data_IF_905515122840
#
_entry.id   IF_905515122840
#
_cell.length_a   1.000
_cell.length_b   1.000
_cell.length_c   1.000
_cell.angle_alpha   90.00
_cell.angle_beta   90.00
_cell.angle_gamma   90.00
#
_symmetry.space_group_name_H-M   'P 1'
#
loop_
_entity.id
_entity.type
_entity.pdbx_description
1 polymer ?
#
# COMPACT_ATOMS: atom_id res chain seq x y z
N UNK A 1 -16.40 -16.44 -7.62
CA UNK A 1 -15.01 -16.98 -8.72
C UNK A 1 -15.10 -16.12 -9.57
N UNK A 2 -14.94 -14.40 -9.51
CA UNK A 2 -14.74 -13.65 -10.35
C UNK A 2 -13.34 -12.57 -10.18
N UNK A 3 -12.95 -12.20 -11.16
CA UNK A 3 -11.72 -11.82 -11.06
C UNK A 3 -11.78 -10.31 -10.15
N UNK A 4 -12.86 -8.83 -9.85
CA UNK A 4 -12.63 -8.93 -8.39
C UNK A 4 -12.26 -9.53 -7.44
N UNK A 5 -12.56 -10.95 -7.59
CA UNK A 5 -12.41 -11.90 -6.13
C UNK A 5 -10.81 -12.16 -5.93
N UNK A 6 -10.32 -11.91 -6.88
CA UNK A 6 -8.82 -12.01 -7.06
C UNK A 6 -7.83 -10.88 -6.49
N UNK A 7 -8.46 -10.10 -7.67
CA UNK A 7 -8.15 -8.76 -6.93
C UNK A 7 -7.53 -8.33 -5.04
N UNK A 8 -9.01 -8.79 -4.50
CA UNK A 8 -9.01 -8.76 -3.20
C UNK A 8 -8.43 -9.87 -2.52
N UNK A 9 -8.03 -10.92 -3.02
CA UNK A 9 -7.61 -12.31 -2.45
C UNK A 9 -5.66 -11.27 -2.37
N UNK A 10 -5.48 -10.75 -3.30
CA UNK A 10 -4.50 -10.06 -3.53
C UNK A 10 -3.81 -8.99 -2.81
N UNK A 11 -5.14 -8.56 -2.38
CA UNK A 11 -5.23 -7.08 -1.34
C UNK A 11 -4.67 -8.31 0.35
N UNK A 12 -5.89 -8.97 0.31
CA UNK A 12 -6.03 -9.83 2.01
C UNK A 12 -4.37 -10.43 2.02
N UNK A 13 -3.80 -11.25 1.27
CA UNK A 13 -2.35 -11.69 1.10
C UNK A 13 -1.30 -10.81 1.52
N UNK A 14 -1.00 -9.53 0.87
CA UNK A 14 -0.55 -8.26 0.86
C UNK A 14 -0.32 -7.91 2.56
N UNK A 15 -2.14 -7.81 2.91
CA UNK A 15 -2.05 -7.30 4.49
C UNK A 15 -2.00 -8.12 5.51
N UNK A 16 -1.60 -9.46 5.24
CA UNK A 16 -1.80 -10.28 6.21
C UNK A 16 -0.38 -10.68 6.67
N UNK A 17 0.85 -10.47 5.95
CA UNK A 17 2.09 -9.76 6.38
C UNK A 17 2.79 -8.52 5.80
N UNK A 18 3.72 -7.98 6.63
CA UNK A 18 4.44 -7.25 6.05
C UNK A 18 5.55 -7.44 5.39
N UNK A 19 5.57 -6.65 4.42
CA UNK A 19 6.25 -7.18 3.17
C UNK A 19 5.83 -7.99 1.95
N UNK A 20 4.34 -8.58 2.25
CA UNK A 20 3.97 -9.19 1.30
C UNK A 20 3.08 -8.46 0.07
N UNK A 21 3.37 -9.04 -1.20
CA UNK A 21 2.98 -8.50 -2.44
C UNK A 21 2.45 -9.11 -2.66
N UNK A 22 0.89 -9.23 -3.11
CA UNK A 22 -0.56 -10.23 -3.72
C UNK A 22 -0.15 -10.07 -5.30
N UNK A 23 -0.35 -10.81 -5.90
CA UNK A 23 -0.30 -10.72 -7.34
C UNK A 23 -1.74 -11.00 -7.94
N UNK A 24 -2.35 -10.49 -8.08
CA UNK A 24 -3.28 -10.91 -9.26
C UNK A 24 -3.79 -10.76 -10.98
N UNK A 25 -4.03 -11.61 -11.52
CA UNK A 25 -3.78 -12.31 -13.01
C UNK A 25 -4.88 -12.48 -13.73
N UNK A 26 -4.94 -11.53 -14.43
CA UNK A 26 -5.90 -11.85 -15.78
C UNK A 26 -5.66 -11.80 -16.81
N UNK A 27 -7.01 -11.93 -17.94
CA UNK A 27 -6.76 -11.74 -19.65
C UNK A 27 -7.22 -10.29 -19.99
N UNK A 28 -6.67 -10.25 -21.08
CA UNK A 28 -7.24 -8.49 -21.91
C UNK A 28 -8.98 -8.26 -21.09
N UNK A 29 -9.17 -6.88 -21.97
CA UNK A 29 -10.49 -6.42 -21.96
C UNK A 29 -11.24 -6.12 -20.16
N UNK A 30 -12.03 -7.27 -20.26
CA UNK A 30 -12.83 -7.05 -19.26
C UNK A 30 -12.00 -7.62 -17.90
N UNK A 31 -11.64 -8.31 -17.88
CA UNK A 31 -10.49 -9.31 -16.85
C UNK A 31 -9.74 -7.65 -16.32
N UNK A 32 -9.35 -6.43 -17.12
CA UNK A 32 -8.44 -5.22 -16.35
C UNK A 32 -9.74 -4.50 -15.91
N UNK A 33 -10.58 -4.36 -16.02
CA UNK A 33 -11.81 -3.46 -16.04
C UNK A 33 -12.32 -3.77 -14.10
N UNK A 34 -12.22 -5.27 -14.30
CA UNK A 34 -12.75 -5.90 -13.24
C UNK A 34 -11.72 -5.94 -11.79
N UNK A 35 -10.56 -5.75 -12.30
CA UNK A 35 -9.64 -5.24 -11.20
C UNK A 35 -10.00 -3.71 -10.58
N UNK A 36 -10.52 -2.71 -11.31
CA UNK A 36 -10.85 -1.54 -10.69
C UNK A 36 -10.59 -1.48 -9.66
N UNK A 37 -11.87 -1.68 -8.65
CA UNK A 37 -12.14 -1.76 -7.81
C UNK A 37 -11.15 -2.67 -6.64
N UNK A 38 -10.69 -3.33 -6.74
CA UNK A 38 -9.79 -3.62 -6.13
C UNK A 38 -8.25 -2.63 -6.28
N UNK A 39 -7.22 -2.24 -7.17
CA UNK A 39 -6.84 -1.09 -7.12
C UNK A 39 -7.23 0.37 -6.34
N UNK A 40 -8.20 0.48 -6.65
CA UNK A 40 -8.76 1.33 -5.90
C UNK A 40 -8.79 1.10 -4.50
N UNK A 41 -9.43 0.30 -3.72
CA UNK A 41 -9.24 -0.10 -2.59
C UNK A 41 -7.47 -0.47 -1.98
N UNK A 42 -6.82 -0.53 -2.82
CA UNK A 42 -5.52 -0.54 -2.35
C UNK A 42 -4.34 0.47 -2.00
N UNK A 43 -4.82 1.34 -2.89
CA UNK A 43 -4.26 2.59 -3.16
C UNK A 43 -4.99 3.38 -1.82
N UNK A 44 -6.38 3.20 -1.96
CA UNK A 44 -7.17 4.10 -1.05
C UNK A 44 -6.07 4.03 0.57
N UNK A 45 -5.96 2.66 0.84
CA UNK A 45 -5.59 2.05 2.17
C UNK A 45 -3.96 2.05 1.89
N UNK A 46 -2.96 2.94 0.77
CA UNK A 46 -1.46 3.07 1.08
C UNK A 46 -0.92 1.29 1.29
N UNK A 47 -1.33 0.07 0.38
CA UNK A 47 -1.31 -1.23 0.11
C UNK A 47 -0.41 -1.49 -0.96
N UNK A 48 0.40 -2.41 -1.43
CA UNK A 48 0.69 -2.38 -2.81
C UNK A 48 0.44 -4.33 -3.54
N UNK A 49 -0.22 -3.98 -4.39
CA UNK A 49 -1.08 -5.32 -5.19
C UNK A 49 -0.21 -4.91 -6.25
N UNK A 50 -0.15 -6.21 -7.08
CA UNK A 50 0.29 -6.38 -8.79
C UNK A 50 -0.73 -6.95 -9.49
N UNK A 51 -1.28 -5.89 -9.96
CA UNK A 51 -1.86 -6.82 -11.21
C UNK A 51 -1.21 -7.05 -12.56
N UNK A 52 -1.42 -8.15 -13.31
CA UNK A 52 -1.22 -8.02 -14.85
C UNK A 52 -2.35 -8.86 -15.47
N UNK A 53 -2.18 -7.87 -16.38
CA UNK A 53 -2.98 -8.35 -17.44
C UNK A 53 -2.88 -8.43 -19.01
N UNK A 54 -3.41 -10.21 -19.78
CA UNK A 54 -2.92 -10.13 -21.52
C UNK A 54 -3.44 -8.64 -22.03
N UNK A 55 -3.06 -8.76 -23.47
CA UNK A 55 -3.10 -7.21 -24.09
C UNK A 55 -3.44 -8.37 -25.50
N UNK A 56 -4.04 -7.76 -26.39
CA UNK A 56 -3.77 -7.83 -27.79
C UNK A 56 -2.25 -7.81 -28.38
N UNK A 57 -2.22 -8.06 -29.49
CA UNK A 57 -1.00 -7.61 -29.85
C UNK A 57 -0.74 -6.32 -30.25
N UNK A 58 0.43 -5.81 -30.21
CA UNK A 58 0.34 -4.11 -30.39
C UNK A 58 0.37 -3.53 -31.86
N UNK A 59 0.18 -4.66 -32.89
CA UNK A 59 0.00 -3.97 -33.89
C UNK A 59 -1.92 -3.63 -34.24
N UNK A 60 -2.36 -3.69 -33.32
CA UNK A 60 -4.02 -3.79 -33.47
C UNK A 60 -4.55 -3.28 -32.10
N UNK A 61 -3.73 -2.43 -31.12
CA UNK A 61 -4.32 -1.82 -29.97
C UNK A 61 -5.16 -0.83 -30.41
N UNK A 62 -5.26 -0.51 -31.54
CA UNK A 62 -6.39 1.30 -32.24
C UNK A 62 -7.03 0.95 -32.99
N UNK A 63 -7.21 -0.98 -33.47
CA UNK A 63 -8.13 -1.32 -34.50
C UNK A 63 -9.25 -2.10 -34.33
N UNK A 64 -9.72 -1.55 -32.11
CA UNK A 64 -11.09 -2.26 -31.62
C UNK A 64 -10.86 -4.03 -32.19
N UNK A 65 -9.46 -4.48 -31.74
CA UNK A 65 -9.19 -5.68 -31.78
C UNK A 65 -10.60 -6.21 -30.61
N UNK A 66 -10.65 -7.55 -30.63
CA UNK A 66 -11.38 -8.39 -29.63
C UNK A 66 -10.97 -8.12 -28.47
N UNK A 67 -11.69 -7.56 -27.53
CA UNK A 67 -11.39 -7.29 -26.17
C UNK A 67 -10.58 -6.32 -26.26
N UNK A 68 -9.49 -5.33 -26.76
CA UNK A 68 -8.77 -4.56 -26.65
C UNK A 68 -9.45 -3.82 -25.82
N UNK A 69 -8.91 -2.88 -24.83
CA UNK A 69 -8.84 -1.61 -23.91
C UNK A 69 -8.30 -0.86 -23.42
N UNK A 70 -7.76 0.35 -23.50
CA UNK A 70 -6.71 1.11 -23.32
C UNK A 70 -6.91 0.70 -21.67
N UNK A 71 -6.57 -0.18 -20.79
CA UNK A 71 -6.39 -0.66 -19.33
C UNK A 71 -5.61 0.12 -18.55
N UNK A 72 -4.22 0.56 -19.07
CA UNK A 72 -3.24 1.58 -18.79
C UNK A 72 -3.86 2.76 -18.20
N UNK A 73 -4.67 3.42 -19.41
CA UNK A 73 -5.60 5.08 -18.78
C UNK A 73 -6.58 4.78 -17.89
N UNK A 74 -7.20 3.87 -18.16
CA UNK A 74 -8.65 3.48 -16.86
C UNK A 74 -7.68 3.12 -15.52
N UNK A 75 -6.70 2.55 -15.23
CA UNK A 75 -6.36 1.93 -14.23
C UNK A 75 -5.51 3.18 -13.69
N UNK A 76 -4.91 4.02 -14.33
CA UNK A 76 -3.86 5.46 -13.91
C UNK A 76 -4.07 6.07 -13.00
N UNK A 77 -5.54 6.79 -12.43
CA UNK A 77 -6.39 7.52 -11.75
C UNK A 77 -5.79 6.32 -10.44
N UNK A 78 -5.78 5.01 -9.93
CA UNK A 78 -6.17 4.40 -9.36
C UNK A 78 -4.55 3.54 -8.88
N UNK A 79 -3.64 3.86 -9.59
CA UNK A 79 -2.26 3.26 -9.62
C UNK A 79 -1.32 3.87 -9.17
N UNK A 80 -0.06 3.55 -8.64
CA UNK A 80 1.34 4.72 -8.89
C UNK A 80 1.49 4.49 -9.87
N UNK A 81 1.56 2.75 -10.78
CA UNK A 81 1.71 3.16 -12.08
C UNK A 81 1.15 2.26 -13.18
N UNK A 82 0.80 2.51 -14.25
CA UNK A 82 -0.63 1.89 -15.12
C UNK A 82 0.30 1.79 -16.24
N UNK A 83 0.97 0.59 -16.97
CA UNK A 83 2.05 0.36 -17.96
C UNK A 83 1.26 -0.80 -19.14
N UNK A 84 1.32 -0.22 -20.47
CA UNK A 84 1.05 -1.45 -21.67
C UNK A 84 2.17 -1.55 -21.97
N UNK A 85 3.11 -2.76 -21.97
CA UNK A 85 4.64 -2.96 -21.92
C UNK A 85 4.68 -3.54 -23.51
N UNK A 86 5.31 -1.94 -24.41
CA UNK A 86 5.43 -2.61 -25.72
C UNK A 86 6.71 -3.30 -26.40
N UNK A 87 7.66 -3.40 -25.97
CA UNK A 87 8.85 -3.81 -25.93
C UNK A 87 9.04 -5.06 -25.14
N UNK A 88 9.12 -6.10 -25.97
CA UNK A 88 9.21 -7.50 -24.86
C UNK A 88 10.79 -7.46 -24.20
N UNK A 89 11.79 -6.61 -24.70
CA UNK A 89 13.00 -6.85 -23.72
C UNK A 89 12.85 -5.64 -22.69
N UNK A 90 11.58 -5.01 -22.50
CA UNK A 90 11.61 -3.74 -21.53
C UNK A 90 10.60 -4.76 -20.35
N UNK A 91 10.29 -6.19 -20.52
CA UNK A 91 9.28 -6.63 -19.54
C UNK A 91 10.39 -6.11 -18.14
N UNK A 92 11.18 -7.34 -18.40
CA UNK A 92 11.90 -7.23 -16.81
C UNK A 92 12.16 -6.33 -16.01
N UNK A 93 12.37 -5.30 -16.84
CA UNK A 93 13.05 -3.59 -16.41
C UNK A 93 11.45 -3.14 -15.39
N UNK A 94 10.59 -3.22 -16.58
CA UNK A 94 8.99 -3.06 -16.07
C UNK A 94 8.76 -3.25 -14.73
N UNK A 95 9.14 -4.94 -14.42
CA UNK A 95 8.83 -5.30 -13.17
C UNK A 95 9.85 -5.04 -12.56
N UNK A 96 10.71 -4.84 -12.34
CA UNK A 96 11.87 -4.30 -11.31
C UNK A 96 11.42 -2.98 -10.81
N UNK A 97 10.70 -2.01 -11.74
CA UNK A 97 10.23 -0.40 -11.80
C UNK A 97 8.95 -0.76 -10.79
N UNK A 98 7.71 -1.53 -11.26
CA UNK A 98 6.67 -2.05 -10.55
C UNK A 98 7.14 -2.28 -8.70
N UNK A 99 8.24 -2.97 -8.75
CA UNK A 99 8.11 -3.93 -7.19
C UNK A 99 9.12 -2.99 -6.72
N UNK A 100 10.05 -1.85 -7.30
CA UNK A 100 10.58 -0.34 -6.67
C UNK A 100 9.32 0.64 -5.93
N UNK A 101 8.49 0.74 -6.96
CA UNK A 101 7.22 1.80 -7.04
C UNK A 101 6.07 0.93 -5.59
N UNK A 102 6.07 -0.21 -5.82
CA UNK A 102 4.99 -0.77 -4.64
C UNK A 102 5.85 -0.59 -3.69
N UNK A 103 7.10 -0.90 -2.82
CA UNK A 103 8.02 -0.27 -1.74
C UNK A 103 8.10 0.83 -1.47
N UNK A 104 8.65 1.89 -2.18
CA UNK A 104 9.00 3.27 -1.89
C UNK A 104 7.97 4.43 -1.99
N UNK A 105 8.45 5.18 -0.92
CA UNK A 105 7.55 6.19 -0.18
C UNK A 105 6.03 5.63 0.19
N UNK A 106 4.81 6.56 -0.05
CA UNK A 106 3.74 5.51 0.16
C UNK A 106 3.34 4.65 -0.73
N UNK A 107 3.28 3.22 -0.12
CA UNK A 107 3.04 1.84 -0.76
C UNK A 107 1.70 2.28 -1.53
N UNK A 108 1.42 1.42 -2.68
CA UNK A 108 0.11 1.37 -3.69
C UNK A 108 0.45 0.57 -4.72
N UNK A 109 -0.79 -0.10 -5.33
CA UNK A 109 -0.88 -0.75 -6.52
C UNK A 109 0.12 -0.50 -7.35
N UNK A 110 -0.01 -1.17 -8.82
CA UNK A 110 0.57 -1.32 -9.97
C UNK A 110 0.01 -2.77 -10.98
N UNK A 111 -0.11 -1.82 -12.12
CA UNK A 111 -1.09 -2.62 -13.08
C UNK A 111 0.27 -2.77 -14.06
N UNK A 112 0.70 -4.53 -15.06
CA UNK A 112 0.92 -4.15 -16.18
C UNK A 112 0.45 -4.77 -17.08
N UNK A 113 0.60 -4.32 -18.11
CA UNK A 113 -0.71 -5.02 -19.00
C UNK A 113 0.43 -5.19 -20.27
N UNK A 114 0.16 -6.60 -20.68
CA UNK A 114 1.29 -7.47 -21.64
C UNK A 114 0.35 -8.08 -22.57
N UNK A 115 0.76 -7.67 -24.12
CA UNK A 115 0.46 -7.76 -25.35
C UNK A 115 0.83 -8.89 -25.81
N UNK A 116 0.23 -10.07 -25.94
CA UNK A 116 0.68 -11.35 -26.41
C UNK A 116 2.03 -11.72 -27.32
N UNK A 117 2.09 -10.78 -28.39
CA UNK A 117 2.97 -10.86 -29.33
C UNK A 117 4.30 -9.99 -28.07
N UNK A 118 4.35 -9.54 -27.59
CA UNK A 118 5.06 -8.88 -26.48
C UNK A 118 5.42 -10.10 -25.49
N UNK A 119 4.88 -11.09 -25.12
CA UNK A 119 5.04 -11.82 -24.36
C UNK A 119 5.48 -13.01 -24.77
N UNK A 120 5.84 -13.70 -26.35
CA UNK A 120 6.04 -14.50 -26.75
C UNK A 120 7.19 -14.35 -27.32
N UNK A 121 7.80 -12.64 -27.27
CA UNK A 121 9.33 -12.58 -28.41
C UNK A 121 10.43 -13.09 -27.29
N UNK A 122 11.05 -14.02 -27.87
CA UNK A 122 12.38 -14.36 -27.14
C UNK A 122 13.47 -13.10 -27.06
N UNK A 123 14.45 -13.08 -25.53
CA UNK A 123 15.27 -11.70 -25.39
C UNK A 123 15.91 -12.35 -24.74
N UNK A 124 17.29 -11.50 -25.28
CA UNK A 124 18.12 -11.69 -24.31
C UNK A 124 18.12 -11.22 -23.18
N UNK A 125 18.34 -12.11 -22.10
CA UNK A 125 18.34 -11.88 -20.51
C UNK A 125 19.04 -12.61 -19.61
N UNK A 126 20.14 -12.12 -19.05
CA UNK A 126 21.10 -13.05 -17.91
C UNK A 126 19.93 -12.73 -16.52
N UNK A 127 19.65 -13.50 -15.70
CA UNK A 127 18.79 -13.72 -14.61
C UNK A 127 19.95 -13.20 -13.42
N UNK A 128 21.59 -13.47 -13.48
CA UNK A 128 22.77 -13.30 -12.56
C UNK A 128 22.71 -12.00 -12.31
N UNK A 129 22.50 -10.81 -13.61
CA UNK A 129 22.68 -9.58 -13.55
C UNK A 129 21.39 -9.05 -12.84
N UNK A 130 20.21 -9.54 -13.03
CA UNK A 130 19.00 -9.01 -12.29
C UNK A 130 19.09 -8.49 -11.01
N UNK A 131 19.58 -7.23 -10.48
CA UNK A 131 19.35 -7.06 -8.94
C UNK A 131 18.03 -5.67 -8.62
N UNK A 132 17.50 -6.22 -7.35
CA UNK A 132 16.11 -4.88 -7.65
C UNK A 132 16.38 -3.80 -6.70
N UNK A 133 15.99 -3.05 -7.37
CA UNK A 133 16.46 -1.53 -7.24
C UNK A 133 16.23 -1.34 -5.66
N UNK A 134 17.03 -0.54 -5.07
CA UNK A 134 17.32 0.06 -3.88
C UNK A 134 15.80 0.79 -3.47
N UNK A 135 15.06 0.30 -2.05
CA UNK A 135 14.16 1.30 -1.73
C UNK A 135 14.47 2.29 -1.02
N UNK A 136 13.66 3.82 -1.22
CA UNK A 136 14.00 5.24 -0.69
C UNK A 136 12.58 4.90 0.68
N UNK A 137 12.97 5.02 1.28
CA UNK A 137 12.19 6.04 2.44
C UNK A 137 12.52 7.12 3.34
N UNK A 138 11.59 7.82 3.31
CA UNK A 138 12.39 9.19 4.23
C UNK A 138 12.51 8.73 5.50
N UNK A 139 13.56 9.90 6.22
CA UNK A 139 13.70 9.46 7.61
C UNK A 139 13.83 10.48 8.45
N UNK A 140 13.13 10.80 9.81
CA UNK A 140 12.93 12.16 10.46
C UNK A 140 14.56 11.99 10.74
N UNK A 141 15.52 13.34 11.11
CA UNK A 141 16.57 14.04 11.45
C UNK A 141 16.24 13.56 13.01
N UNK A 142 17.26 13.74 13.85
CA UNK A 142 17.37 13.43 15.32
C UNK A 142 17.16 14.59 15.91
N UNK A 143 17.39 15.66 15.58
CA UNK A 143 16.56 16.94 15.97
C UNK A 143 15.35 17.38 15.67
N UNK A 144 14.53 16.86 14.01
CA UNK A 144 13.07 16.89 14.54
C UNK A 144 12.51 16.01 15.44
N UNK A 145 12.91 14.61 15.63
CA UNK A 145 12.38 13.84 16.56
C UNK A 145 12.62 14.61 18.24
N UNK A 146 14.08 15.43 18.42
CA UNK A 146 14.17 15.52 19.77
C UNK A 146 12.86 16.74 19.86
N UNK A 147 12.92 17.44 18.80
CA UNK A 147 11.74 18.98 18.63
C UNK A 147 10.48 17.61 19.37
N UNK A 148 9.70 16.49 18.15
CA UNK A 148 8.44 16.27 18.34
C UNK A 148 8.73 15.59 20.44
N UNK A 149 9.67 14.89 20.62
CA UNK A 149 9.68 14.67 21.82
C UNK A 149 9.37 15.43 23.19
N UNK A 150 10.07 16.84 22.89
CA UNK A 150 10.14 17.88 23.56
C UNK A 150 8.83 18.46 23.46
N UNK A 151 8.14 18.59 22.48
CA UNK A 151 6.98 19.00 22.65
C UNK A 151 5.72 17.59 23.34
N UNK A 152 5.80 16.92 23.26
CA UNK A 152 5.26 15.66 23.63
C UNK A 152 5.66 15.78 25.39
N UNK A 153 6.43 16.12 26.13
CA UNK A 153 7.22 16.06 27.51
C UNK A 153 6.84 17.26 28.07
N UNK A 154 6.05 18.42 27.13
CA UNK A 154 5.64 19.58 27.60
C UNK A 154 3.79 19.45 28.16
N UNK A 155 3.68 18.30 27.44
CA UNK A 155 2.18 18.16 27.24
C UNK A 155 1.78 17.86 28.73
N UNK A 156 0.33 17.89 29.14
CA UNK A 156 -0.39 17.94 30.45
C UNK A 156 -1.09 16.45 29.91
N UNK A 157 -1.38 16.36 28.95
CA UNK A 157 -2.55 15.35 28.64
C UNK A 157 -2.03 14.93 27.08
N UNK A 158 -0.97 14.05 26.61
CA UNK A 158 -0.70 13.93 25.31
C UNK A 158 -1.39 12.99 24.87
N UNK A 159 -2.24 12.40 23.51
CA UNK A 159 -2.37 11.15 23.44
C UNK A 159 -1.39 10.42 21.99
N UNK A 160 -1.21 9.43 21.76
CA UNK A 160 -0.38 9.00 20.45
C UNK A 160 -1.50 8.48 19.91
N UNK A 161 -1.60 9.15 18.51
CA UNK A 161 -2.67 8.75 17.23
C UNK A 161 -1.96 7.78 16.80
N UNK A 162 -2.20 6.22 16.56
CA UNK A 162 -1.76 5.33 15.89
C UNK A 162 -2.13 4.80 14.07
N UNK A 163 -1.71 5.50 13.33
CA UNK A 163 -1.94 4.99 11.89
C UNK A 163 -1.36 3.61 11.44
N UNK A 164 -2.02 3.10 10.59
CA UNK A 164 -1.90 1.65 9.38
C UNK A 164 -0.56 2.21 8.82
N UNK A 165 0.08 3.17 9.30
CA UNK A 165 1.29 3.37 8.23
C UNK A 165 2.55 2.53 9.14
N UNK A 166 2.03 2.29 10.79
CA UNK A 166 3.13 1.81 11.87
C UNK A 166 3.22 -0.03 11.00
N UNK A 167 1.95 0.28 11.03
CA UNK A 167 1.85 -1.61 10.31
C UNK A 167 2.36 -2.10 9.65
N UNK A 168 2.31 -0.82 8.43
CA UNK A 168 3.00 -0.83 6.87
C UNK A 168 4.94 -0.77 6.80
N UNK A 169 5.01 -0.23 7.77
CA UNK A 169 6.44 0.02 8.09
C UNK A 169 6.96 -1.18 9.13
N UNK A 170 6.13 -1.86 9.40
CA UNK A 170 6.77 -3.29 10.57
C UNK A 170 6.87 -2.99 11.91
N UNK A 171 6.14 -1.88 12.49
CA UNK A 171 7.00 -0.67 13.26
C UNK A 171 5.88 -1.40 14.84
N UNK A 172 5.17 -2.18 14.58
CA UNK A 172 3.98 -2.02 15.89
C UNK A 172 4.60 -2.74 17.35
N UNK A 173 5.63 -3.29 17.51
CA UNK A 173 6.28 -3.69 18.55
C UNK A 173 7.36 -2.32 18.92
N UNK A 174 7.51 -1.88 17.83
CA UNK A 174 8.51 -0.24 18.68
C UNK A 174 7.65 0.80 19.17
N UNK A 175 6.11 0.89 18.60
CA UNK A 175 5.65 1.64 18.80
C UNK A 175 4.93 1.41 20.53
N UNK A 176 4.83 0.56 20.41
CA UNK A 176 4.13 -0.38 21.91
C UNK A 176 5.39 -0.10 23.30
N UNK A 177 6.70 -0.35 22.51
CA UNK A 177 7.73 0.23 23.81
C UNK A 177 7.99 1.56 23.68
N UNK A 178 7.39 2.11 22.89
CA UNK A 178 7.38 3.67 22.87
C UNK A 178 6.54 4.35 23.86
N UNK A 179 5.47 4.06 23.52
CA UNK A 179 4.18 4.24 24.46
C UNK A 179 4.35 3.89 25.74
N UNK A 180 5.03 2.37 26.29
CA UNK A 180 5.18 2.39 27.36
C UNK A 180 6.52 3.20 27.89
N UNK A 181 7.40 3.68 27.66
CA UNK A 181 8.44 3.97 27.70
C UNK A 181 7.86 5.69 27.96
N UNK A 182 6.84 5.79 27.35
CA UNK A 182 6.47 7.65 28.12
C UNK A 182 5.16 7.64 28.82
N UNK A 183 4.58 6.16 28.85
CA UNK A 183 3.52 6.45 29.64
C UNK A 183 2.24 6.92 28.74
N UNK A 184 2.44 7.41 27.57
CA UNK A 184 1.37 8.01 26.88
C UNK A 184 0.08 7.25 26.55
N UNK A 185 -1.58 7.05 26.71
CA UNK A 185 -2.27 6.63 26.12
C UNK A 185 -1.86 6.70 24.52
N UNK A 186 -3.25 5.40 23.74
CA UNK A 186 -2.88 5.35 22.49
C UNK A 186 -4.21 5.32 22.15
N UNK A 187 -4.45 5.69 20.98
CA UNK A 187 -5.61 5.93 20.03
C UNK A 187 -5.81 5.39 18.80
N UNK A 188 -5.67 3.97 19.05
CA UNK A 188 -5.45 3.11 17.36
C UNK A 188 -6.58 3.88 16.16
N UNK A 189 -5.82 3.78 15.06
CA UNK A 189 -7.16 4.44 13.67
C UNK A 189 -7.66 3.23 13.45
N UNK A 190 -8.81 2.80 12.66
CA UNK A 190 -9.33 1.78 12.46
C UNK A 190 -8.24 0.83 11.45
N UNK A 191 -7.37 1.31 10.78
CA UNK A 191 -6.30 0.54 10.04
C UNK A 191 -4.58 0.55 10.45
N UNK A 192 -4.55 1.34 11.90
CA UNK A 192 -3.84 0.65 13.12
C UNK A 192 -4.35 -0.08 14.39
N UNK A 193 -5.46 -0.64 13.96
CA UNK A 193 -6.43 -1.10 15.36
C UNK A 193 -5.14 -3.12 15.06
N UNK A 194 -5.20 -3.38 16.81
CA UNK A 194 -4.24 -4.50 16.69
C UNK A 194 -2.73 -4.01 17.15
N UNK A 195 -2.23 -3.03 16.99
CA UNK A 195 -0.73 -2.19 17.08
C UNK A 195 -0.61 -2.71 18.37
N UNK A 196 -1.44 -2.17 19.27
CA UNK A 196 -1.56 -2.37 20.97
C UNK A 196 -3.11 -3.41 21.00
N UNK A 197 -2.66 -4.19 22.08
CA UNK A 197 -3.68 -5.02 22.47
C UNK A 197 -5.00 -4.25 22.91
N UNK A 198 -6.04 -4.82 22.79
CA UNK A 198 -7.14 -4.02 23.35
C UNK A 198 -7.39 -3.83 24.82
N UNK A 199 -6.72 -4.86 25.37
CA UNK A 199 -6.72 -5.64 26.79
C UNK A 199 -5.23 -4.57 27.41
N UNK A 200 -4.96 -4.10 26.58
CA UNK A 200 -3.39 -2.93 26.91
C UNK A 200 -3.88 -1.83 28.18
N UNK A 201 -2.92 -1.52 28.71
CA UNK A 201 -3.17 -0.68 29.85
C UNK A 201 -3.30 0.67 29.51
N UNK A 202 -2.24 0.49 28.23
CA UNK A 202 -2.47 2.45 27.74
C UNK A 202 -3.58 2.38 26.66
N UNK A 203 -4.32 1.21 26.09
CA UNK A 203 -5.80 1.60 24.75
C UNK A 203 -6.43 2.04 25.48
N UNK A 204 -6.48 3.54 25.09
CA UNK A 204 -7.41 4.78 25.29
C UNK A 204 -8.94 4.62 24.25
N UNK A 205 -8.88 3.45 23.42
CA UNK A 205 -10.28 3.46 22.64
C UNK A 205 -9.94 4.25 21.08
N UNK A 206 -10.89 3.92 20.21
CA UNK A 206 -10.87 4.42 18.55
C UNK A 206 -11.59 5.88 18.89
N UNK A 207 -11.17 6.86 17.94
CA UNK A 207 -12.05 8.00 17.83
C UNK A 207 -12.50 8.19 16.65
N UNK A 208 -13.64 8.60 16.18
CA UNK A 208 -14.29 8.78 14.85
C UNK A 208 -16.07 9.11 15.04
N UNK A 209 -16.18 9.58 14.06
CA UNK A 209 -17.76 9.57 13.54
C UNK A 209 -18.90 7.99 13.85
N UNK A 210 -17.91 6.68 13.86
CA UNK A 210 -18.82 5.80 13.09
C UNK A 210 -18.06 4.65 13.95
N UNK A 211 -17.26 3.77 13.34
CA UNK A 211 -15.83 3.05 13.97
C UNK A 211 -15.36 3.42 15.65
N UNK A 212 -16.27 4.02 16.64
CA UNK A 212 -15.06 4.55 17.73
C UNK A 212 -15.78 4.42 18.45
N UNK A 213 -15.15 4.85 19.98
CA UNK A 213 -15.92 4.43 20.87
C UNK A 213 -16.02 5.95 21.72
N UNK A 214 -16.81 6.10 22.72
CA UNK A 214 -17.30 6.93 23.68
C UNK A 214 -16.52 7.59 24.26
N UNK A 215 -15.59 6.87 25.09
CA UNK A 215 -14.11 7.17 25.55
C UNK A 215 -13.29 7.64 24.86
N UNK A 216 -12.98 6.93 24.23
CA UNK A 216 -12.09 7.09 22.57
C UNK A 216 -12.20 8.87 22.18
N UNK A 217 -13.67 9.46 21.91
CA UNK A 217 -13.69 10.41 21.84
C UNK A 217 -13.56 11.45 22.46
N UNK A 218 -13.94 10.96 23.97
CA UNK A 218 -14.19 12.07 25.38
C UNK A 218 -12.06 12.42 25.58
N UNK A 219 -11.54 11.02 25.80
CA UNK A 219 -10.08 11.14 25.91
C UNK A 219 -9.89 12.04 24.76
N UNK A 220 -9.79 11.93 23.58
CA UNK A 220 -9.17 12.93 22.32
C UNK A 220 -9.51 14.18 22.73
N UNK A 221 -10.76 14.59 23.33
CA UNK A 221 -11.26 16.15 23.49
C UNK A 221 -10.76 16.42 24.42
N UNK A 222 -10.38 15.67 25.75
CA UNK A 222 -9.75 15.82 26.95
C UNK A 222 -8.35 16.63 26.86
N UNK A 223 -7.91 15.66 25.69
CA UNK A 223 -5.89 15.64 25.10
C UNK A 223 -5.59 17.00 25.24
N UNK A 224 -4.40 17.40 25.51
CA UNK A 224 -4.26 18.84 25.27
C UNK A 224 -3.75 19.00 23.98
N UNK A 225 -1.92 17.52 23.61
CA UNK A 225 -1.63 17.83 22.21
C UNK A 225 -1.86 16.05 21.97
N UNK A 226 -2.01 16.01 20.32
CA UNK A 226 -2.07 14.76 19.87
C UNK A 226 -0.54 14.82 19.08
N UNK A 227 0.24 12.98 19.39
CA UNK A 227 1.09 12.80 18.14
C UNK A 227 0.63 11.71 17.22
N UNK A 228 0.80 12.09 15.75
CA UNK A 228 0.02 11.07 14.93
C UNK A 228 1.50 11.05 14.53
N UNK A 229 0.90 9.43 14.19
CA UNK A 229 2.19 8.60 13.66
C UNK A 229 1.65 7.67 12.87
#
# INVERSE_FOLDING_TARGET
RHVEGASHMAEGYTRAKAGNIGVCIGTSGPAGTDMITGLYSAIADSIPILCITGQAPTAVLHKEDFQAVDISSIAKPVTKAATTVLEAAQVPGVFQQAFHLMRTGRPGPVLIDLPIDVQLTEIEFDPELYEPIPVHKPAASRKQIERAVQMLNASERPVLVAGGGIINADASELLVEFAELTGVPVIPTLMGWGILPDDHELNAGMVGLQTSHRYGNANFLESDFVLGI
#
